data_IF_463927861956
#
_entry.id   IF_463927861956
#
_cell.length_a   1.000
_cell.length_b   1.000
_cell.length_c   1.000
_cell.angle_alpha   90.00
_cell.angle_beta   90.00
_cell.angle_gamma   90.00
#
_symmetry.space_group_name_H-M   'P 1'
#
loop_
_entity.id
_entity.type
_entity.pdbx_description
1 polymer ?
#
# COMPACT_ATOMS: atom_id res chain seq x y z
N UNK A 1 -3.67 -13.90 -4.32
CA UNK A 1 -2.42 -13.38 -3.15
C UNK A 1 -2.04 -13.84 -2.55
N UNK A 2 -0.53 -14.15 -1.87
CA UNK A 2 0.34 -14.37 -0.65
C UNK A 2 0.66 -12.85 -0.17
N UNK A 3 0.12 -12.45 0.94
CA UNK A 3 0.89 -11.40 1.61
C UNK A 3 1.62 -11.80 2.87
N UNK A 4 2.90 -12.21 3.43
CA UNK A 4 3.51 -12.73 3.81
C UNK A 4 4.61 -11.45 4.66
N UNK A 5 4.38 -11.27 5.90
CA UNK A 5 4.94 -10.42 7.05
C UNK A 5 6.14 -11.20 7.76
N UNK A 6 6.03 -11.98 7.35
CA UNK A 6 6.68 -12.90 8.56
C UNK A 6 8.68 -12.47 7.92
N UNK A 7 9.02 -12.21 9.46
CA UNK A 7 10.53 -12.59 9.28
C UNK A 7 11.32 -13.78 8.42
N UNK A 8 11.96 -13.88 7.36
CA UNK A 8 12.28 -14.61 6.67
C UNK A 8 13.40 -15.55 7.29
N UNK A 9 12.82 -17.29 7.56
CA UNK A 9 14.03 -18.02 8.42
C UNK A 9 15.68 -17.67 7.81
N UNK A 10 15.88 -16.66 8.00
CA UNK A 10 17.74 -16.80 7.42
C UNK A 10 18.50 -17.03 8.92
N UNK A 11 19.70 -17.90 8.78
CA UNK A 11 20.67 -17.98 9.95
C UNK A 11 21.50 -16.40 10.32
N UNK A 12 20.56 -15.06 9.80
CA UNK A 12 20.58 -13.88 9.98
C UNK A 12 20.20 -13.07 10.78
N UNK A 13 20.51 -12.63 12.22
CA UNK A 13 19.14 -12.27 13.07
C UNK A 13 19.13 -10.60 12.15
N UNK A 14 17.93 -10.60 11.92
CA UNK A 14 16.99 -9.47 10.92
C UNK A 14 16.23 -8.80 12.11
N UNK A 15 15.74 -7.95 12.41
CA UNK A 15 14.54 -7.30 12.78
C UNK A 15 13.44 -8.25 12.20
N UNK A 16 12.00 -8.73 12.17
CA UNK A 16 11.25 -8.95 11.66
C UNK A 16 10.85 -7.15 10.62
N UNK A 17 10.42 -8.07 9.14
CA UNK A 17 9.64 -6.73 8.30
C UNK A 17 8.58 -6.72 8.40
N UNK A 18 7.95 -5.88 9.72
CA UNK A 18 6.64 -5.51 9.74
C UNK A 18 5.87 -4.75 9.06
N UNK A 19 6.03 -4.36 7.60
CA UNK A 19 4.72 -4.03 6.74
C UNK A 19 3.42 -3.61 7.16
N UNK A 20 3.35 -2.42 7.00
CA UNK A 20 1.60 -2.33 7.40
C UNK A 20 1.15 -1.86 5.77
N UNK A 21 0.10 -2.84 5.42
CA UNK A 21 -0.42 -2.10 4.25
C UNK A 21 -2.26 -2.01 4.04
N UNK A 22 -2.73 -1.28 2.65
CA UNK A 22 -3.59 -0.76 3.17
C UNK A 22 -4.43 -1.62 1.39
N UNK A 23 -5.27 -2.44 1.89
CA UNK A 23 -6.29 -3.12 0.15
C UNK A 23 -7.28 -2.41 0.32
N UNK A 24 -7.42 -1.57 -1.09
CA UNK A 24 -8.37 -1.42 -1.41
C UNK A 24 -9.26 -1.66 -3.00
N UNK A 25 -10.41 -2.74 -2.42
CA UNK A 25 -11.19 -3.34 -3.30
C UNK A 25 -12.29 -2.42 -4.05
N UNK A 26 -12.40 -1.97 -5.43
CA UNK A 26 -13.78 -1.54 -6.06
C UNK A 26 -14.61 -2.78 -6.83
N UNK A 27 -15.19 -2.98 -6.06
CA UNK A 27 -15.99 -3.94 -6.59
C UNK A 27 -17.33 -2.92 -6.90
N UNK A 28 -17.32 -2.05 -7.55
CA UNK A 28 -18.34 -0.97 -7.93
C UNK A 28 -17.98 -1.52 -9.48
N UNK A 29 -19.08 -0.95 -10.84
CA UNK A 29 -19.15 -0.74 -12.01
C UNK A 29 -18.53 0.77 -12.44
N UNK A 30 -18.43 1.86 -11.00
CA UNK A 30 -17.87 2.96 -11.36
C UNK A 30 -16.54 3.14 -10.51
N UNK A 31 -15.66 4.40 -11.11
CA UNK A 31 -14.95 4.43 -10.92
C UNK A 31 -15.27 5.31 -9.03
N UNK A 32 -14.73 5.06 -7.94
CA UNK A 32 -14.78 5.46 -7.24
C UNK A 32 -13.57 6.43 -6.23
N UNK A 33 -13.96 7.73 -5.74
CA UNK A 33 -12.90 8.58 -5.19
C UNK A 33 -12.57 8.07 -4.00
N UNK A 34 -11.19 7.57 -3.66
CA UNK A 34 -10.87 7.36 -2.48
C UNK A 34 -9.81 8.12 -1.37
N UNK A 35 -9.93 8.48 -0.46
CA UNK A 35 -9.34 9.59 0.27
C UNK A 35 -8.38 8.59 0.86
N UNK A 36 -7.39 8.64 0.83
CA UNK A 36 -5.96 7.94 2.04
C UNK A 36 -6.08 8.59 3.22
N UNK A 37 -6.44 7.56 4.11
CA UNK A 37 -6.39 7.91 5.64
C UNK A 37 -5.04 8.21 6.13
N UNK A 38 -4.74 9.46 6.80
CA UNK A 38 -3.88 9.29 7.67
C UNK A 38 -3.72 8.66 9.13
N UNK A 39 -2.77 7.84 9.10
CA UNK A 39 -2.40 6.82 10.14
C UNK A 39 -0.88 7.73 11.45
N UNK A 40 -1.63 7.37 12.59
CA UNK A 40 -0.65 7.82 13.43
C UNK A 40 0.87 7.35 13.21
N UNK A 41 1.60 8.05 13.68
CA UNK A 41 3.35 7.66 13.07
C UNK A 41 3.88 7.17 11.58
N UNK A 42 3.03 6.80 11.02
CA UNK A 42 2.76 7.03 9.36
C UNK A 42 3.44 8.73 8.85
N UNK A 43 3.75 8.04 7.92
CA UNK A 43 4.29 9.37 6.81
C UNK A 43 4.00 9.50 5.59
N UNK A 44 3.30 8.65 4.74
CA UNK A 44 2.63 8.55 3.51
C UNK A 44 2.70 6.71 2.91
N UNK A 45 1.57 7.12 2.16
CA UNK A 45 1.64 5.59 1.41
C UNK A 45 2.57 5.56 -0.12
N UNK A 46 2.87 4.51 0.00
CA UNK A 46 3.80 4.31 -1.51
C UNK A 46 2.62 3.04 -2.68
N UNK A 47 2.53 3.35 -3.03
CA UNK A 47 1.51 2.29 -4.38
C UNK A 47 2.42 1.32 -4.70
N UNK A 48 1.87 -0.35 -4.06
CA UNK A 48 2.47 -1.19 -4.87
C UNK A 48 1.98 -2.35 -6.11
N UNK A 49 0.78 -2.22 -5.74
CA UNK A 49 -0.37 -2.63 -6.81
C UNK A 49 -0.92 -1.54 -7.30
N UNK A 50 -1.34 -1.32 -8.48
CA UNK A 50 -2.76 -0.84 -9.19
C UNK A 50 -3.00 -1.91 -10.36
N UNK A 51 -4.32 -2.40 -10.44
CA UNK A 51 -4.45 -3.41 -11.32
C UNK A 51 -4.70 -2.52 -12.23
N UNK A 52 -4.82 -1.39 -11.98
CA UNK A 52 -5.39 -0.38 -13.76
C UNK A 52 -4.01 -0.14 -14.14
N UNK A 53 -3.07 -0.20 -13.95
CA UNK A 53 -1.45 0.20 -14.34
C UNK A 53 -0.78 -0.60 -15.36
N UNK A 54 -0.57 -0.33 -16.22
CA UNK A 54 0.28 -1.28 -17.22
C UNK A 54 1.94 -1.89 -16.44
N UNK A 55 2.21 0.18 -15.81
CA UNK A 55 3.62 -0.35 -15.38
C UNK A 55 3.06 -0.86 -13.70
N UNK A 56 4.05 -2.27 -13.30
CA UNK A 56 3.72 -2.72 -12.05
C UNK A 56 4.92 -1.82 -10.82
N UNK A 57 5.44 -0.36 -11.28
CA UNK A 57 6.72 0.16 -10.37
C UNK A 57 6.30 1.87 -10.03
N UNK A 58 5.02 1.92 -10.42
CA UNK A 58 5.07 3.37 -9.61
C UNK A 58 4.76 3.40 -8.27
N UNK A 59 6.19 3.69 -7.95
CA UNK A 59 6.34 3.89 -6.49
C UNK A 59 5.96 5.24 -6.14
N UNK A 60 5.24 5.68 -6.80
CA UNK A 60 4.19 6.75 -6.15
C UNK A 60 3.78 7.15 -4.72
N UNK A 61 5.08 8.15 -4.13
CA UNK A 61 4.21 8.18 -3.01
C UNK A 61 2.69 9.35 -2.94
N UNK A 62 2.18 9.19 -2.23
CA UNK A 62 0.49 9.72 -1.86
C UNK A 62 1.07 9.96 -0.44
N UNK A 63 0.40 11.27 0.10
CA UNK A 63 0.81 11.82 1.46
C UNK A 63 -1.45 11.66 1.98
N UNK A 64 -1.21 11.81 3.09
CA UNK A 64 -2.45 11.26 3.40
C UNK A 64 -3.32 12.63 3.30
N UNK A 65 -4.54 12.14 3.16
CA UNK A 65 -5.40 12.56 2.72
C UNK A 65 -5.59 13.12 1.69
N UNK A 66 -4.77 12.59 0.42
CA UNK A 66 -4.40 12.71 -1.53
C UNK A 66 -5.90 11.48 -1.78
N UNK A 67 -6.81 12.05 -2.76
CA UNK A 67 -7.28 11.18 -2.93
C UNK A 67 -7.09 10.44 -4.70
N UNK A 68 -7.63 9.31 -4.65
CA UNK A 68 -6.87 8.85 -5.58
C UNK A 68 -8.31 7.59 -5.81
N UNK A 69 -8.17 8.12 -7.33
CA UNK A 69 -9.39 6.95 -8.18
C UNK A 69 -9.06 5.68 -8.11
N UNK A 70 -10.01 5.06 -7.41
CA UNK A 70 -9.99 3.12 -7.51
C UNK A 70 -10.81 3.26 -9.22
N UNK A 71 -10.79 2.57 -9.70
CA UNK A 71 -11.20 2.76 -11.46
C UNK A 71 -12.32 1.36 -10.76
N UNK A 72 -13.12 1.17 -12.02
CA UNK A 72 -14.29 0.31 -11.58
C UNK A 72 -13.28 -1.36 -11.45
N UNK A 73 -13.75 -2.48 -10.98
CA UNK A 73 -13.56 -3.59 -10.92
C UNK A 73 -11.93 -3.67 -10.59
N UNK A 74 -11.40 -3.23 -9.68
CA UNK A 74 -10.24 -2.65 -9.66
C UNK A 74 -9.46 -3.28 -8.17
N UNK A 75 -8.51 -3.30 -7.95
CA UNK A 75 -7.92 -3.41 -6.63
C UNK A 75 -6.62 -2.22 -6.41
N UNK A 76 -6.32 -2.27 -5.48
CA UNK A 76 -4.76 -1.31 -5.04
C UNK A 76 -4.51 -2.13 -3.81
N UNK A 77 -3.19 -1.62 -3.86
CA UNK A 77 -2.01 -1.84 -2.87
C UNK A 77 -1.16 -1.22 -1.85
N UNK A 78 -1.00 -0.38 -1.05
CA UNK A 78 -0.48 0.66 -0.68
C UNK A 78 0.39 -0.01 0.30
N UNK A 79 1.85 0.49 0.66
CA UNK A 79 2.53 0.44 1.82
C UNK A 79 2.13 1.32 2.65
N UNK A 80 2.13 1.83 3.96
CA UNK A 80 2.30 2.48 4.91
C UNK A 80 3.59 2.77 4.98
N UNK A 81 4.32 4.03 5.01
CA UNK A 81 5.99 3.90 5.34
C UNK A 81 5.55 4.65 6.62
N UNK A 82 6.75 4.58 7.62
CA UNK A 82 6.77 5.11 8.73
C UNK A 82 8.50 5.91 8.90
N UNK A 83 8.58 6.72 9.40
CA UNK A 83 9.93 7.13 9.52
C UNK A 83 11.03 6.09 10.29
N UNK A 84 12.13 5.94 9.75
CA UNK A 84 12.59 4.67 10.03
C UNK A 84 13.02 4.54 11.37
N UNK A 85 12.88 4.27 12.46
CA UNK A 85 13.24 4.05 13.48
C UNK A 85 14.67 3.51 13.53
N UNK A 86 15.08 4.37 13.68
CA UNK A 86 17.12 3.84 12.98
C UNK A 86 17.61 3.47 15.11
#
# INVERSE_FOLDING_TARGET
>A
MLMDGRAQETGIRRAGADATLLLVVNASHDGVNFTLPEVPEGTHYECLIDTNQDDARSKEHFAFGSQYTVTPRSLLLFELKREDQQ
#
